data_IF_143445254423
#
_entry.id   IF_143445254423
#
_cell.length_a   1.000
_cell.length_b   1.000
_cell.length_c   1.000
_cell.angle_alpha   90.00
_cell.angle_beta   90.00
_cell.angle_gamma   90.00
#
_symmetry.space_group_name_H-M   'P 1'
#
loop_
_entity.id
_entity.type
_entity.pdbx_description
1 polymer ?
#
# COMPACT_ATOMS: atom_id res chain seq x y z
N UNK A 1 -3.37 6.84 4.65
CA UNK A 1 -2.16 5.21 4.40
C UNK A 1 -0.98 5.53 3.86
N UNK A 2 -1.14 5.97 2.19
CA UNK A 2 -0.03 6.37 1.12
C UNK A 2 0.84 6.78 1.80
N UNK A 3 0.75 8.14 2.06
CA UNK A 3 1.27 9.37 2.85
C UNK A 3 2.00 8.93 4.09
N UNK A 4 1.19 7.71 5.08
CA UNK A 4 1.30 7.79 6.42
C UNK A 4 2.70 6.39 6.31
N UNK A 5 2.84 5.92 5.13
CA UNK A 5 3.51 4.72 4.80
C UNK A 5 4.33 5.31 4.23
N UNK A 6 4.86 6.28 3.71
CA UNK A 6 5.65 7.01 3.06
C UNK A 6 6.62 7.59 4.43
N UNK A 7 5.70 8.93 5.45
CA UNK A 7 6.40 9.36 6.71
C UNK A 7 7.29 8.34 7.44
N UNK A 8 6.68 7.18 7.47
CA UNK A 8 6.70 6.28 8.35
C UNK A 8 8.09 5.71 8.14
N UNK A 9 8.47 5.99 6.56
CA UNK A 9 9.92 5.23 6.26
C UNK A 9 9.67 3.59 5.79
N UNK A 10 8.41 3.03 6.11
CA UNK A 10 8.02 1.95 5.43
C UNK A 10 8.14 1.66 3.96
N UNK A 11 7.97 2.99 3.14
CA UNK A 11 8.27 2.42 1.69
C UNK A 11 9.88 2.93 1.20
N UNK A 12 11.08 2.82 2.20
CA UNK A 12 12.31 2.97 1.66
C UNK A 12 12.61 1.65 0.77
N UNK A 13 12.28 0.61 1.49
CA UNK A 13 13.22 -0.47 0.71
C UNK A 13 12.70 -0.99 -0.22
N UNK A 14 11.38 -0.84 -0.33
CA UNK A 14 10.35 -0.91 -1.98
C UNK A 14 10.69 -0.19 -2.94
N UNK A 15 11.08 1.13 -2.68
CA UNK A 15 11.69 2.16 -3.58
C UNK A 15 12.80 2.22 -4.03
N UNK A 16 13.83 1.79 -3.18
CA UNK A 16 15.47 1.70 -3.62
C UNK A 16 15.35 -0.04 -4.08
N UNK A 17 14.70 -0.86 -4.16
CA UNK A 17 15.01 -1.85 -4.83
C UNK A 17 13.75 -1.95 -6.11
N UNK A 18 13.15 -1.03 -6.28
CA UNK A 18 11.97 -0.83 -7.62
C UNK A 18 13.30 -0.63 -8.65
N UNK A 19 14.07 0.47 -8.50
CA UNK A 19 14.48 1.50 -9.68
C UNK A 19 15.95 1.44 -9.54
N UNK A 20 16.72 1.46 -10.62
CA UNK A 20 18.27 1.53 -10.61
C UNK A 20 18.93 2.65 -10.09
N UNK A 21 18.20 3.98 -9.54
CA UNK A 21 18.19 5.01 -9.22
C UNK A 21 17.36 5.70 -8.30
N UNK A 22 17.46 7.24 -7.94
CA UNK A 22 16.74 7.88 -7.54
C UNK A 22 15.23 7.62 -7.09
N UNK A 23 14.16 7.43 -6.28
CA UNK A 23 12.68 7.12 -6.12
C UNK A 23 12.18 9.02 -6.75
N UNK A 24 11.27 8.61 -7.87
CA UNK A 24 10.58 10.25 -8.11
C UNK A 24 9.78 10.25 -7.90
N UNK A 25 8.41 11.15 -7.39
CA UNK A 25 7.35 11.37 -7.08
C UNK A 25 6.67 10.20 -8.05
N UNK A 26 7.06 10.21 -9.13
CA UNK A 26 6.73 9.04 -9.97
C UNK A 26 5.81 7.45 -9.38
N UNK A 27 6.82 7.12 -8.42
CA UNK A 27 7.00 5.51 -7.99
C UNK A 27 5.80 6.00 -7.13
N UNK A 28 5.78 7.12 -5.95
CA UNK A 28 4.72 7.05 -5.14
C UNK A 28 3.40 6.90 -5.64
N UNK A 29 3.23 7.75 -6.77
CA UNK A 29 2.02 8.05 -7.35
C UNK A 29 1.77 6.39 -8.29
N UNK A 30 2.29 5.61 -8.57
CA UNK A 30 2.33 4.42 -8.79
C UNK A 30 1.82 3.64 -8.10
N UNK A 31 2.86 3.43 -6.51
CA UNK A 31 2.25 2.95 -5.25
C UNK A 31 0.79 3.45 -4.70
N UNK A 32 0.94 4.82 -5.17
CA UNK A 32 -0.88 4.94 -4.36
C UNK A 32 -1.98 4.06 -5.44
N UNK A 33 -1.62 4.20 -7.12
CA UNK A 33 -2.45 3.71 -7.97
C UNK A 33 -2.54 2.17 -7.19
N UNK A 34 -1.48 1.54 -7.16
CA UNK A 34 -1.91 0.46 -6.70
C UNK A 34 -2.47 0.19 -5.89
N UNK A 35 -2.35 0.84 -4.20
CA UNK A 35 -3.13 0.94 -3.06
C UNK A 35 -4.38 0.83 -3.23
N UNK A 36 -4.85 1.78 -4.07
CA UNK A 36 -6.21 1.54 -4.70
C UNK A 36 -6.58 0.51 -5.34
N UNK A 37 -5.96 -0.34 -6.43
CA UNK A 37 -6.20 -1.27 -7.27
C UNK A 37 -6.65 -2.32 -6.48
N UNK A 38 -5.49 -2.93 -5.29
CA UNK A 38 -5.41 -3.72 -4.49
C UNK A 38 -7.02 -3.41 -3.48
N UNK A 39 -6.97 -2.33 -2.78
CA UNK A 39 -8.07 -1.99 -1.46
C UNK A 39 -9.22 -2.15 -2.26
N UNK A 40 -9.26 -1.52 -3.30
CA UNK A 40 -11.01 -2.60 -4.20
C UNK A 40 -11.43 -3.97 -4.28
N UNK A 41 -9.83 -4.59 -4.45
CA UNK A 41 -10.20 -5.81 -4.83
C UNK A 41 -10.49 -6.53 -3.19
N UNK A 42 -9.99 -6.02 -2.23
CA UNK A 42 -9.82 -6.51 -0.71
C UNK A 42 -11.39 -5.97 -0.72
N UNK A 43 -11.99 -5.01 -0.93
CA UNK A 43 -13.11 -4.49 -0.31
C UNK A 43 -14.28 -5.49 -0.45
N UNK A 44 -14.41 -5.89 -1.62
CA UNK A 44 -15.32 -6.88 -2.41
C UNK A 44 -15.21 -8.12 -2.29
N UNK A 45 -13.86 -8.78 -1.73
CA UNK A 45 -13.28 -9.85 -1.30
C UNK A 45 -13.99 -10.28 0.41
N UNK A 46 -13.86 -8.84 0.80
CA UNK A 46 -14.30 -9.18 2.31
C UNK A 46 -15.59 -8.92 2.97
N UNK A 47 -16.21 -8.53 1.53
CA UNK A 47 -18.15 -8.80 1.80
C UNK A 47 -18.67 -8.03 3.11
N UNK A 48 -18.32 -6.49 3.50
CA UNK A 48 -18.49 -5.75 4.46
C UNK A 48 -19.94 -5.82 4.74
N UNK A 49 -20.60 -6.18 5.49
CA UNK A 49 -22.23 -6.19 5.73
C UNK A 49 -22.70 -4.46 5.46
N UNK A 50 -21.67 -3.02 5.84
CA UNK A 50 -22.25 -2.26 5.58
C UNK A 50 -20.77 -1.02 5.41
N UNK A 51 -21.41 -0.17 4.76
CA UNK A 51 -20.02 0.83 4.45
C UNK A 51 -19.94 1.66 5.70
N UNK A 52 -20.90 1.59 6.77
CA UNK A 52 -19.87 2.17 8.10
C UNK A 52 -18.73 1.39 8.64
N UNK A 53 -18.39 0.18 8.64
CA UNK A 53 -17.30 -0.78 9.13
C UNK A 53 -16.06 0.09 7.93
N UNK A 54 -16.20 1.22 7.06
CA UNK A 54 -15.29 1.10 6.13
C UNK A 54 -13.93 1.14 6.98
N UNK A 55 -13.50 2.80 7.84
CA UNK A 55 -12.26 2.52 8.59
C UNK A 55 -11.60 1.09 9.12
N UNK A 56 -12.94 0.12 9.39
CA UNK A 56 -11.94 -1.08 10.53
C UNK A 56 -11.46 -1.91 8.99
N UNK A 57 -11.85 -1.79 7.78
CA UNK A 57 -11.41 -2.66 6.43
C UNK A 57 -10.38 -2.39 6.03
N UNK A 58 -10.73 -0.30 6.05
CA UNK A 58 -9.12 0.07 6.08
C UNK A 58 -7.75 -0.15 6.53
N UNK A 59 -8.31 0.02 7.94
CA UNK A 59 -6.95 -0.23 8.85
C UNK A 59 -6.64 -1.65 8.76
N UNK A 60 -7.44 -2.27 8.75
CA UNK A 60 -7.26 -4.13 8.04
C UNK A 60 -5.98 -4.32 6.97
N UNK A 61 -6.63 -3.37 6.13
CA UNK A 61 -5.88 -3.53 5.17
C UNK A 61 -4.24 -2.58 4.74
N UNK A 62 -4.48 -1.78 6.07
CA UNK A 62 -2.85 -0.57 6.18
C UNK A 62 -2.23 -1.98 6.85
N UNK A 63 -2.85 -2.70 8.12
CA UNK A 63 -1.60 -3.33 8.63
C UNK A 63 -1.48 -4.22 8.06
N UNK A 64 -2.30 -4.98 6.79
CA UNK A 64 -1.78 -6.04 5.85
C UNK A 64 -0.62 -5.68 4.83
N UNK A 65 -0.36 -4.04 4.35
CA UNK A 65 0.10 -3.70 3.25
C UNK A 65 1.72 -3.54 3.82
N UNK A 66 1.89 -3.11 5.62
CA UNK A 66 2.80 -2.78 6.54
C UNK A 66 3.11 -3.97 6.21
N UNK A 67 2.64 -5.27 7.09
CA UNK A 67 3.25 -6.63 7.14
C UNK A 67 4.01 -7.01 5.63
N UNK A 68 3.49 -6.69 4.42
CA UNK A 68 3.79 -6.97 3.43
C UNK A 68 5.03 -6.23 3.15
N UNK A 69 5.22 -4.72 3.39
CA UNK A 69 6.28 -4.18 3.11
C UNK A 69 7.65 -4.23 4.24
N UNK A 70 7.41 -4.97 5.20
CA UNK A 70 8.04 -5.61 5.96
C UNK A 70 9.32 -6.46 5.74
N UNK A 71 8.93 -6.83 4.37
CA UNK A 71 9.74 -8.02 3.90
C UNK A 71 10.69 -7.12 2.50
N UNK A 72 12.25 -6.83 3.11
CA UNK A 72 12.40 -5.64 2.37
C UNK A 72 12.90 -6.36 0.86
N UNK A 73 12.82 -7.22 0.20
CA UNK A 73 12.19 -7.58 -1.11
C UNK A 73 11.31 -7.66 -1.60
N UNK A 74 10.30 -6.81 -1.10
CA UNK A 74 9.04 -7.28 -1.84
C UNK A 74 8.82 -5.88 -2.59
N UNK A 75 8.50 -6.14 -4.05
CA UNK A 75 8.24 -5.10 -4.83
C UNK A 75 6.91 -4.91 -5.16
N UNK A 76 5.63 -4.05 -4.58
CA UNK A 76 4.69 -3.85 -5.00
C UNK A 76 4.09 -3.05 -5.89
N UNK A 77 3.97 -3.15 -7.31
CA UNK A 77 3.40 -2.30 -8.25
C UNK A 77 2.21 -3.56 -8.92
N UNK A 78 1.35 -2.55 -9.71
CA UNK A 78 0.25 -2.77 -10.76
C UNK A 78 0.73 -3.64 -11.74
#
# INVERSE_FOLDING_TARGET
MAYSLLKSGALKSHFYNMVPGFPEIKCFHQFFCYLLYEFDKFWFNEEPESIMHFNQYREKFHDQIKHLLSNPEIILTL
#
